data_IF_590699353666
#
_entry.id   IF_590699353666
#
_cell.length_a   1.000
_cell.length_b   1.000
_cell.length_c   1.000
_cell.angle_alpha   90.00
_cell.angle_beta   90.00
_cell.angle_gamma   90.00
#
_symmetry.space_group_name_H-M   'P 1'
#
loop_
_entity.id
_entity.type
_entity.pdbx_description
1 polymer ?
#
# COMPACT_ATOMS: atom_id res chain seq x y z
N UNK A 1 17.59 37.36 -13.96
CA UNK A 1 16.97 35.93 -14.49
C UNK A 1 17.49 34.74 -14.20
N UNK A 2 17.70 34.18 -12.83
CA UNK A 2 18.35 33.06 -12.74
C UNK A 2 17.26 31.86 -12.98
N UNK A 3 17.96 31.30 -13.83
CA UNK A 3 17.58 29.80 -14.08
C UNK A 3 18.03 29.47 -13.26
N UNK A 4 16.67 28.74 -12.32
CA UNK A 4 16.36 27.24 -11.80
C UNK A 4 16.41 26.13 -12.28
N UNK A 5 17.90 25.57 -12.40
CA UNK A 5 18.08 24.83 -13.20
C UNK A 5 17.66 23.14 -12.04
N UNK A 6 16.71 22.73 -13.46
CA UNK A 6 16.10 21.32 -12.31
C UNK A 6 17.12 20.30 -11.75
N UNK A 7 16.63 20.26 -10.92
CA UNK A 7 17.71 19.51 -9.82
C UNK A 7 17.86 18.17 -10.80
N UNK A 8 19.72 17.24 -10.73
CA UNK A 8 19.81 16.23 -11.42
C UNK A 8 19.42 15.42 -10.64
N UNK A 9 19.05 14.44 -12.22
CA UNK A 9 18.42 13.06 -11.87
C UNK A 9 19.77 12.33 -10.41
N UNK A 10 18.69 11.98 -9.94
CA UNK A 10 19.33 10.91 -8.89
C UNK A 10 19.55 9.65 -9.64
N UNK A 11 20.65 9.16 -9.35
CA UNK A 11 21.36 8.05 -10.03
C UNK A 11 20.60 7.05 -9.61
N UNK A 12 19.89 6.69 -8.84
CA UNK A 12 19.01 5.52 -8.35
C UNK A 12 17.45 5.18 -8.96
N UNK A 13 16.35 6.60 -9.54
CA UNK A 13 15.55 6.73 -10.27
C UNK A 13 14.96 5.38 -10.88
N UNK A 14 14.01 4.81 -10.52
CA UNK A 14 13.45 3.73 -11.99
C UNK A 14 13.36 4.35 -13.03
N UNK A 15 13.36 3.33 -14.01
CA UNK A 15 12.62 3.68 -15.31
C UNK A 15 11.34 4.09 -15.11
N UNK A 16 11.20 5.09 -16.27
CA UNK A 16 9.43 5.40 -15.89
C UNK A 16 8.59 4.10 -16.09
N UNK A 17 9.07 2.74 -17.30
CA UNK A 17 8.30 2.00 -17.50
C UNK A 17 7.85 0.93 -16.59
N UNK A 18 9.03 0.75 -15.24
CA UNK A 18 9.05 -0.01 -14.02
C UNK A 18 7.74 0.25 -13.23
N UNK A 19 7.48 1.97 -12.49
CA UNK A 19 7.09 2.54 -12.60
C UNK A 19 5.39 2.86 -12.72
N UNK A 20 5.07 2.76 -13.78
CA UNK A 20 3.96 2.35 -14.47
C UNK A 20 3.82 1.08 -14.43
N UNK A 21 4.18 -0.01 -14.76
CA UNK A 21 3.71 -1.04 -14.44
C UNK A 21 3.44 -1.67 -13.06
N UNK A 22 4.55 -1.23 -12.46
CA UNK A 22 4.13 -1.36 -10.83
C UNK A 22 2.77 -0.39 -10.11
N UNK A 23 2.07 0.33 -11.26
CA UNK A 23 1.47 1.49 -10.91
C UNK A 23 0.17 0.33 -11.48
N UNK A 24 0.06 -0.40 -12.57
CA UNK A 24 -0.73 -0.95 -13.15
C UNK A 24 -1.34 -2.40 -12.32
N UNK A 25 -0.27 -2.61 -11.69
CA UNK A 25 -0.12 -3.53 -10.69
C UNK A 25 -1.66 -3.22 -9.40
N UNK A 26 -1.08 -2.17 -9.03
CA UNK A 26 -1.50 -1.39 -7.42
C UNK A 26 -3.14 -1.44 -7.87
N UNK A 27 -3.35 -0.94 -9.21
CA UNK A 27 -4.90 -0.43 -10.00
C UNK A 27 -5.37 -2.02 -9.72
N UNK A 28 -5.06 -2.79 -10.38
CA UNK A 28 -5.25 -3.60 -11.00
C UNK A 28 -5.60 -5.14 -9.28
N UNK A 29 -4.82 -4.80 -8.33
CA UNK A 29 -4.82 -5.65 -6.72
C UNK A 29 -6.13 -4.74 -6.13
N UNK A 30 -6.13 -3.29 -6.08
CA UNK A 30 -7.25 -2.51 -5.60
C UNK A 30 -8.54 -2.74 -6.41
N UNK A 31 -9.28 -3.06 -7.58
CA UNK A 31 -9.90 -3.30 -8.12
C UNK A 31 -10.13 -4.87 -7.41
N UNK A 32 -9.29 -5.82 -7.60
CA UNK A 32 -9.67 -7.58 -6.98
C UNK A 32 -10.42 -7.31 -6.05
N UNK A 33 -9.56 -6.90 -4.59
CA UNK A 33 -9.79 -6.43 -3.78
C UNK A 33 -11.36 -5.91 -3.27
N UNK A 34 -12.02 -5.35 -3.98
CA UNK A 34 -13.08 -4.98 -4.03
C UNK A 34 -14.22 -5.75 -5.03
N UNK A 35 -13.61 -6.91 -5.51
CA UNK A 35 -14.13 -7.56 -6.42
C UNK A 35 -14.32 -9.26 -5.52
N UNK A 36 -13.74 -9.26 -4.88
CA UNK A 36 -13.59 -10.64 -3.95
C UNK A 36 -14.00 -10.10 -2.80
N UNK A 37 -14.33 -8.89 -2.47
CA UNK A 37 -15.48 -8.29 -1.12
C UNK A 37 -14.50 -8.30 0.22
N UNK A 38 -13.02 -7.98 -0.06
CA UNK A 38 -12.11 -7.57 1.08
C UNK A 38 -12.19 -6.08 1.62
N UNK A 39 -12.72 -5.73 1.04
CA UNK A 39 -13.09 -4.14 1.33
C UNK A 39 -13.95 -4.05 0.76
N UNK A 40 -14.41 -2.33 1.86
CA UNK A 40 -16.17 -2.31 1.69
C UNK A 40 -15.69 -0.07 1.17
N UNK A 41 -16.69 -0.21 -0.02
CA UNK A 41 -15.76 1.60 -0.06
C UNK A 41 -14.74 2.05 -0.49
N UNK A 42 -14.25 2.86 0.22
CA UNK A 42 -12.62 3.20 0.16
C UNK A 42 -11.76 2.73 1.11
N UNK A 43 -12.30 2.03 1.74
CA UNK A 43 -11.40 1.39 3.07
C UNK A 43 -10.37 0.57 2.19
N UNK A 44 -9.15 -0.07 2.96
CA UNK A 44 -8.05 -0.94 2.90
C UNK A 44 -7.33 0.51 1.82
N UNK A 45 -5.96 -0.09 1.42
CA UNK A 45 -5.06 0.47 0.81
C UNK A 45 -3.69 -0.62 0.01
N UNK A 46 -3.62 -0.49 -0.91
CA UNK A 46 -2.41 -0.95 -1.74
C UNK A 46 -1.37 -0.39 -2.03
N UNK A 47 -0.04 -0.54 -1.78
CA UNK A 47 1.04 -0.46 -2.56
C UNK A 47 2.12 -1.11 -3.46
N UNK A 48 3.00 -0.80 -3.70
CA UNK A 48 4.24 -1.35 -4.19
C UNK A 48 5.50 -0.94 -4.32
N UNK A 49 6.73 -1.23 -3.88
CA UNK A 49 7.75 -0.78 -4.11
C UNK A 49 8.56 -1.24 -5.29
N UNK A 50 9.45 0.16 -6.01
CA UNK A 50 10.36 -0.33 -7.02
C UNK A 50 11.64 0.70 -6.55
N UNK A 51 12.40 0.20 -6.05
CA UNK A 51 13.72 1.02 -5.46
C UNK A 51 13.24 1.40 -4.16
N UNK A 52 13.37 2.76 -4.39
CA UNK A 52 13.58 3.52 -2.80
C UNK A 52 11.95 4.36 -3.46
N UNK A 53 11.30 4.06 -4.41
CA UNK A 53 9.76 4.69 -4.27
C UNK A 53 8.57 3.54 -4.32
N UNK A 54 7.96 3.82 -3.17
CA UNK A 54 6.33 3.84 -3.27
C UNK A 54 5.53 4.09 -3.86
N UNK A 55 4.51 3.17 -4.34
CA UNK A 55 3.35 3.78 -5.60
C UNK A 55 2.16 2.73 -4.06
N UNK A 56 1.54 4.12 -4.06
CA UNK A 56 0.42 3.99 -3.07
C UNK A 56 -0.73 4.35 -3.54
N UNK A 57 -2.29 3.62 -2.89
CA UNK A 57 -3.52 4.12 -3.51
C UNK A 57 -3.99 5.36 -3.13
N UNK A 58 -4.12 6.50 -3.72
CA UNK A 58 -4.39 7.89 -3.21
C UNK A 58 -5.64 7.49 -2.07
N UNK A 59 -5.66 8.44 -0.89
CA UNK A 59 -7.17 9.22 -0.15
C UNK A 59 -8.59 9.08 -0.65
N UNK A 60 -9.39 7.96 -0.54
CA UNK A 60 -10.74 9.02 -1.03
C UNK A 60 -10.88 8.63 -2.47
N UNK A 61 -10.50 8.07 -3.09
CA UNK A 61 -10.75 7.48 -4.64
C UNK A 61 -11.34 5.76 -4.21
N UNK A 62 -12.72 6.41 -5.04
CA UNK A 62 -13.27 4.64 -5.34
C UNK A 62 -12.55 3.74 -6.53
N UNK A 63 -11.91 3.02 -5.92
CA UNK A 63 -10.89 2.06 -6.44
C UNK A 63 -11.97 1.26 -8.20
N UNK A 64 -12.66 1.06 -8.36
CA UNK A 64 -13.38 1.08 -9.58
C UNK A 64 -12.90 2.38 -10.57
N UNK A 65 -12.77 3.62 -10.06
CA UNK A 65 -12.55 4.80 -11.04
C UNK A 65 -11.13 5.06 -10.85
N UNK A 66 -10.33 3.92 -10.17
CA UNK A 66 -8.74 4.39 -10.13
C UNK A 66 -7.87 4.32 -11.48
N UNK A 67 -6.96 4.89 -11.73
CA UNK A 67 -6.53 4.71 -13.40
C UNK A 67 -4.95 5.55 -13.21
N UNK A 68 -4.76 4.92 -14.60
CA UNK A 68 -2.93 5.54 -14.86
C UNK A 68 -2.70 7.19 -14.52
N UNK A 69 -3.74 8.32 -14.36
CA UNK A 69 -4.29 9.37 -14.22
C UNK A 69 -3.96 9.47 -12.29
N UNK A 70 -4.26 8.60 -11.58
CA UNK A 70 -4.30 9.13 -10.55
C UNK A 70 -2.99 8.41 -9.32
N UNK A 71 -1.92 8.04 -10.22
CA UNK A 71 -0.65 7.47 -9.67
C UNK A 71 -0.34 8.62 -8.96
N UNK A 72 -0.07 7.83 -7.55
CA UNK A 72 0.32 8.62 -6.59
C UNK A 72 1.65 7.53 -6.14
N UNK A 73 3.13 8.36 -5.54
CA UNK A 73 4.19 7.75 -5.54
C UNK A 73 4.98 8.65 -4.26
N UNK A 74 5.33 7.83 -3.30
CA UNK A 74 6.40 8.46 -2.12
C UNK A 74 7.45 7.99 -2.12
N UNK A 75 8.74 8.67 -1.40
CA UNK A 75 10.04 8.28 -1.02
C UNK A 75 9.47 7.64 0.45
N UNK A 76 10.69 6.87 0.85
CA UNK A 76 10.50 5.74 1.92
C UNK A 76 10.88 7.15 3.20
N UNK A 77 10.96 8.27 2.60
CA UNK A 77 10.79 9.31 4.36
C UNK A 77 8.92 9.45 3.95
N UNK A 78 8.42 9.42 3.28
CA UNK A 78 7.19 9.94 3.01
C UNK A 78 6.95 11.02 2.39
N UNK A 79 7.68 11.90 1.79
CA UNK A 79 8.00 12.52 0.50
C UNK A 79 7.05 12.63 -0.60
N UNK A 80 5.75 12.96 -0.78
CA UNK A 80 5.52 12.87 -2.31
C UNK A 80 6.12 13.63 -3.55
N UNK A 81 6.34 12.24 -4.41
CA UNK A 81 7.48 12.39 -5.17
C UNK A 81 6.74 11.97 -6.49
N UNK A 82 5.59 11.64 -6.64
CA UNK A 82 4.83 11.67 -7.70
C UNK A 82 3.16 11.59 -8.09
N UNK A 83 2.25 12.03 -8.75
CA UNK A 83 0.99 12.38 -8.22
C UNK A 83 0.52 13.93 -7.87
N UNK A 84 -0.72 13.91 -7.73
CA UNK A 84 -1.54 15.49 -7.01
C UNK A 84 -1.94 14.90 -6.32
N UNK A 85 -2.53 13.94 -5.78
CA UNK A 85 -3.81 13.12 -5.21
C UNK A 85 -3.39 13.02 -3.65
N UNK A 86 -3.61 12.99 -2.70
CA UNK A 86 -3.24 13.04 -1.34
C UNK A 86 -2.68 11.79 -1.26
N UNK A 87 -1.76 10.81 -0.34
CA UNK A 87 -1.81 9.01 -0.24
C UNK A 87 -2.51 8.99 0.69
N UNK A 88 -2.80 7.42 1.04
CA UNK A 88 -3.70 6.96 1.93
C UNK A 88 -3.05 7.64 3.34
N UNK A 89 -4.53 7.92 3.81
CA UNK A 89 -4.03 8.03 5.55
C UNK A 89 -3.10 7.12 6.06
N UNK A 90 -3.22 5.94 6.03
CA UNK A 90 -2.30 4.55 6.85
C UNK A 90 -1.24 4.72 6.04
N UNK A 91 -0.52 5.18 5.20
CA UNK A 91 0.96 5.53 4.78
C UNK A 91 2.31 5.24 5.69
N UNK A 92 2.02 5.75 6.92
CA UNK A 92 3.09 5.54 7.98
C UNK A 92 3.34 4.15 8.13
N UNK A 93 1.85 3.33 8.33
CA UNK A 93 2.35 2.11 8.67
C UNK A 93 2.80 1.44 7.25
N UNK A 94 2.51 1.54 6.03
CA UNK A 94 3.16 1.30 4.66
C UNK A 94 4.57 1.46 4.73
N UNK A 95 5.12 2.59 4.99
CA UNK A 95 6.50 2.62 5.36
C UNK A 95 7.48 2.35 6.36
N UNK A 96 6.36 1.94 7.61
CA UNK A 96 6.91 1.11 9.07
C UNK A 96 7.44 -0.21 8.35
N UNK A 97 6.52 -1.31 7.39
CA UNK A 97 7.31 -2.09 6.91
C UNK A 97 8.17 -1.95 6.14
N UNK A 98 7.89 -1.18 4.71
CA UNK A 98 9.10 -1.26 4.50
C UNK A 98 10.52 -0.98 4.48
N UNK A 99 10.13 0.04 5.55
CA UNK A 99 11.49 0.13 6.43
C UNK A 99 12.41 -0.86 7.10
N UNK A 100 11.13 -1.96 7.63
CA UNK A 100 11.68 -2.78 8.29
C UNK A 100 11.92 -4.01 7.97
N UNK A 101 11.71 -4.44 6.53
CA UNK A 101 11.72 -5.63 6.02
C UNK A 101 11.76 -5.68 4.30
N UNK A 102 12.14 -6.94 3.17
CA UNK A 102 12.10 -7.02 2.19
C UNK A 102 10.82 -6.78 1.49
N UNK A 103 9.82 -6.88 2.23
CA UNK A 103 8.12 -6.52 1.64
C UNK A 103 8.47 -6.02 -0.13
N UNK A 104 7.97 -5.70 -0.99
CA UNK A 104 8.04 -5.53 -2.34
C UNK A 104 6.52 -4.69 -2.44
N UNK A 105 5.54 -5.61 -1.49
CA UNK A 105 4.13 -4.58 -2.10
C UNK A 105 3.18 -4.92 -0.66
N UNK A 106 2.52 -4.24 -0.29
CA UNK A 106 1.32 -4.57 1.11
C UNK A 106 -0.13 -3.99 -0.12
N UNK A 107 -1.32 -4.88 0.94
CA UNK A 107 -2.43 -4.52 0.76
C UNK A 107 -2.86 -4.91 2.24
N UNK A 108 -3.33 -4.28 2.13
CA UNK A 108 -4.43 -3.30 3.64
C UNK A 108 -5.75 -3.66 3.17
N UNK A 109 -6.61 -4.98 4.09
CA UNK A 109 -8.13 -4.93 3.26
C UNK A 109 -8.79 -5.08 4.79
N UNK A 110 -10.11 -4.58 4.89
CA UNK A 110 -11.49 -4.36 5.96
C UNK A 110 -12.19 -5.40 6.27
N UNK A 111 -11.52 -7.21 5.74
CA UNK A 111 -12.42 -7.75 5.06
C UNK A 111 -13.26 -8.81 6.43
N UNK A 112 -14.23 -9.07 6.29
CA UNK A 112 -15.08 -9.06 7.51
C UNK A 112 -14.85 -10.09 8.45
N UNK A 113 -14.36 -11.35 7.86
CA UNK A 113 -14.38 -12.09 8.38
C UNK A 113 -12.67 -12.19 9.34
N UNK A 114 -11.44 -11.39 9.24
CA UNK A 114 -10.63 -10.74 9.40
C UNK A 114 -10.56 -10.14 10.76
N UNK A 115 -11.33 -8.76 10.10
CA UNK A 115 -11.94 -8.11 11.08
C UNK A 115 -12.41 -8.31 12.50
N UNK A 116 -13.81 -9.24 12.40
CA UNK A 116 -14.04 -10.10 13.11
C UNK A 116 -13.93 -10.69 13.85
N UNK A 117 -12.45 -11.36 13.66
CA UNK A 117 -11.51 -11.93 14.32
C UNK A 117 -10.76 -11.19 15.12
N UNK A 118 -10.60 -9.99 14.54
CA UNK A 118 -9.06 -8.92 15.07
C UNK A 118 -9.58 -8.42 16.59
N UNK A 119 -10.90 -8.31 16.85
CA UNK A 119 -10.95 -7.90 17.94
C UNK A 119 -11.47 -9.23 19.21
N UNK A 120 -11.01 -9.84 18.69
CA UNK A 120 -11.62 -11.20 19.85
C UNK A 120 -10.30 -11.96 20.41
N UNK A 121 -9.61 -11.88 19.80
CA UNK A 121 -8.26 -12.88 20.30
C UNK A 121 -6.89 -11.63 19.69
N UNK A 122 -5.81 -12.12 20.28
CA UNK A 122 -4.87 -11.43 20.31
C UNK A 122 -3.64 -12.32 19.37
N UNK A 123 -3.99 -13.32 18.90
CA UNK A 123 -3.48 -14.07 17.75
C UNK A 123 -4.44 -15.34 17.52
N UNK A 124 -4.39 -15.17 15.98
CA UNK A 124 -5.27 -16.38 14.88
C UNK A 124 -4.61 -18.09 15.58
N UNK A 125 -5.21 -18.60 16.14
CA UNK A 125 -4.73 -19.98 16.37
C UNK A 125 -4.77 -20.98 14.81
N UNK A 126 -3.78 -21.69 14.94
CA UNK A 126 -3.23 -22.36 13.58
C UNK A 126 -4.54 -23.23 12.77
N UNK A 127 -6.16 -22.87 12.81
CA UNK A 127 -6.86 -23.35 12.72
C UNK A 127 -6.92 -24.22 11.16
N UNK A 128 -6.29 -24.09 10.19
CA UNK A 128 -6.04 -24.34 8.86
C UNK A 128 -4.04 -24.12 8.44
N UNK A 129 -4.14 -25.29 7.46
CA UNK A 129 -2.83 -24.96 7.13
C UNK A 129 -2.44 -24.33 6.33
N UNK A 130 -3.12 -23.15 5.67
CA UNK A 130 -2.96 -22.01 5.46
C UNK A 130 -1.79 -21.12 5.99
N UNK A 131 -2.22 -20.87 7.38
CA UNK A 131 -1.65 -20.45 8.76
C UNK A 131 0.59 -20.64 8.56
N UNK A 132 0.71 -22.01 8.20
CA UNK A 132 2.14 -21.83 7.92
C UNK A 132 2.59 -21.04 6.41
N UNK A 133 1.84 -20.87 5.52
CA UNK A 133 2.27 -20.25 4.51
C UNK A 133 2.44 -18.76 5.05
N UNK A 134 1.66 -18.34 6.36
CA UNK A 134 1.74 -16.67 6.75
C UNK A 134 3.06 -16.80 7.72
N UNK A 135 3.98 -17.79 8.17
CA UNK A 135 5.14 -17.76 9.19
C UNK A 135 4.38 -18.73 10.19
N UNK A 136 3.41 -19.25 10.55
CA UNK A 136 2.74 -19.76 11.49
C UNK A 136 1.40 -18.82 12.28
N UNK A 137 1.09 -19.02 13.44
CA UNK A 137 -0.14 -18.37 14.31
C UNK A 137 -0.13 -16.64 14.15
N UNK A 138 -1.02 -16.01 13.36
CA UNK A 138 -1.22 -14.56 12.85
C UNK A 138 -1.40 -13.83 14.43
N UNK A 139 -0.72 -13.29 14.50
CA UNK A 139 -0.89 -11.92 15.70
C UNK A 139 -1.84 -10.89 15.30
N UNK A 140 -2.41 -10.37 16.46
CA UNK A 140 -3.46 -9.00 16.21
C UNK A 140 -2.28 -7.99 16.85
N UNK A 141 -2.16 -6.96 16.21
CA UNK A 141 -1.81 -5.58 17.00
C UNK A 141 -3.06 -5.02 18.07
N UNK A 142 -2.11 -4.64 19.20
CA UNK A 142 -3.11 -4.05 19.73
C UNK A 142 -4.19 -2.70 18.78
N UNK A 143 -4.63 -2.12 19.50
CA UNK A 143 -5.60 -1.16 18.72
C UNK A 143 -5.17 0.04 19.04
N UNK A 144 -4.69 1.00 18.34
CA UNK A 144 -4.50 2.36 18.65
C UNK A 144 -5.15 3.51 16.85
N UNK A 145 -5.61 4.23 16.85
CA UNK A 145 -6.40 5.19 16.08
C UNK A 145 -5.69 4.80 14.61
N UNK A 146 -6.70 4.97 13.63
CA UNK A 146 -6.14 4.99 12.07
C UNK A 146 -5.23 6.38 12.02
N UNK A 147 -4.43 6.12 11.08
CA UNK A 147 -3.73 7.61 10.12
C UNK A 147 -2.60 7.67 11.57
#
# INVERSE_FOLDING_TARGET
MTRTGAPAPHPDRPGADALAAAWDGVVATARRTVADGLVVGTSGNVSARVGDTVLVTPSGVPYDRLGPGDLTAVDLDGHQCAGTLTPTSELPMHLAVYRATDAAALVHTHAPHATAVSVLVDRLPPVHYMTAALGGPVRVAPYAPYG
#
